data_IF_869357427045
#
_entry.id   IF_869357427045
#
_cell.length_a   1.000
_cell.length_b   1.000
_cell.length_c   1.000
_cell.angle_alpha   90.00
_cell.angle_beta   90.00
_cell.angle_gamma   90.00
#
_symmetry.space_group_name_H-M   'P 1'
#
loop_
_entity.id
_entity.type
_entity.pdbx_description
1 polymer ?
#
# COMPACT_ATOMS: atom_id res chain seq x y z
N UNK A 1 7.13 1.66 -81.35
CA UNK A 1 7.44 2.24 -79.96
C UNK A 1 6.73 2.62 -78.64
N UNK A 2 6.98 1.68 -78.08
CA UNK A 2 7.70 1.46 -76.47
C UNK A 2 6.60 2.48 -75.86
N UNK A 3 5.04 1.43 -75.18
CA UNK A 3 5.18 1.48 -73.44
C UNK A 3 4.39 2.39 -72.90
N UNK A 4 3.35 2.37 -72.54
CA UNK A 4 2.43 1.77 -71.50
C UNK A 4 3.58 1.92 -70.48
N UNK A 5 2.57 3.21 -69.08
CA UNK A 5 3.32 2.45 -67.61
C UNK A 5 2.11 3.67 -67.31
N UNK A 6 1.01 2.92 -66.55
CA UNK A 6 0.35 3.18 -65.57
C UNK A 6 -0.15 4.71 -64.92
N UNK A 7 -0.93 4.46 -65.01
CA UNK A 7 -1.98 5.34 -63.99
C UNK A 7 -2.71 3.94 -63.38
N UNK A 8 -2.27 4.13 -62.18
CA UNK A 8 -2.52 2.74 -60.87
C UNK A 8 -2.26 3.16 -59.88
N UNK A 9 -2.42 4.43 -59.14
CA UNK A 9 -2.49 4.32 -57.73
C UNK A 9 -2.91 3.46 -56.86
N UNK A 10 -2.76 1.93 -56.75
CA UNK A 10 -3.57 0.68 -56.35
C UNK A 10 -3.51 1.37 -55.00
N UNK A 11 -5.10 1.33 -54.70
CA UNK A 11 -5.50 1.50 -53.22
C UNK A 11 -5.05 0.63 -52.59
N UNK A 12 -4.78 -0.53 -52.92
CA UNK A 12 -3.88 -1.65 -51.43
C UNK A 12 -2.52 -0.91 -51.18
N UNK A 13 -1.52 -0.31 -51.91
CA UNK A 13 -0.56 0.78 -51.37
C UNK A 13 -0.99 1.99 -50.50
N UNK A 14 -1.92 2.44 -50.34
CA UNK A 14 -2.67 3.17 -49.09
C UNK A 14 -3.03 2.48 -47.78
N UNK A 15 -3.36 1.14 -48.22
CA UNK A 15 -4.04 0.12 -47.00
C UNK A 15 -3.13 -0.14 -46.35
N UNK A 16 -1.94 -0.74 -47.10
CA UNK A 16 -0.24 -1.67 -46.89
C UNK A 16 0.31 -0.18 -46.05
N UNK A 17 -0.07 0.88 -46.28
CA UNK A 17 0.78 2.19 -45.44
C UNK A 17 -0.21 2.44 -44.22
N UNK A 18 -1.38 2.23 -44.29
CA UNK A 18 -2.44 2.12 -43.09
C UNK A 18 -2.32 1.04 -42.02
N UNK A 19 -2.29 -0.21 -42.22
CA UNK A 19 -2.07 -1.05 -41.61
C UNK A 19 -0.56 -1.11 -40.96
N UNK A 20 0.13 -0.57 -42.07
CA UNK A 20 2.17 -0.83 -41.41
C UNK A 20 2.13 0.22 -40.00
N UNK A 21 1.15 1.66 -40.05
CA UNK A 21 1.15 2.75 -39.19
C UNK A 21 0.19 2.15 -37.99
N UNK A 22 -0.87 1.50 -38.54
CA UNK A 22 -2.05 0.75 -37.06
C UNK A 22 -0.52 -0.67 -36.69
N UNK A 23 -0.12 -1.28 -37.08
CA UNK A 23 0.56 -2.30 -36.72
C UNK A 23 1.88 -1.54 -36.04
N UNK A 24 2.53 -0.11 -36.40
CA UNK A 24 3.34 0.04 -35.52
C UNK A 24 2.79 0.87 -33.82
N UNK A 25 1.57 1.34 -34.06
CA UNK A 25 0.61 1.91 -32.78
C UNK A 25 0.31 0.77 -32.38
N UNK A 26 -0.09 -0.39 -32.67
CA UNK A 26 -0.63 -1.80 -31.72
C UNK A 26 0.86 -2.27 -30.82
N UNK A 27 1.93 -1.94 -31.68
CA UNK A 27 3.32 -2.09 -31.05
C UNK A 27 3.44 -1.02 -29.94
N UNK A 28 2.93 0.12 -30.44
CA UNK A 28 3.77 1.16 -28.92
C UNK A 28 2.50 0.81 -28.08
N UNK A 29 1.59 0.05 -28.06
CA UNK A 29 -0.09 0.36 -27.33
C UNK A 29 0.84 -1.37 -25.99
N UNK A 30 1.87 -2.27 -26.20
CA UNK A 30 2.33 -3.38 -25.48
C UNK A 30 3.79 -2.90 -24.71
N UNK A 31 4.04 -1.53 -23.97
CA UNK A 31 4.08 -1.51 -22.59
C UNK A 31 3.48 -1.90 -21.97
N UNK A 32 3.58 -2.81 -21.19
CA UNK A 32 2.54 -3.46 -19.95
C UNK A 32 2.89 -2.24 -18.82
N UNK A 33 1.75 -2.21 -18.29
CA UNK A 33 1.77 -1.27 -17.42
C UNK A 33 2.97 -1.23 -15.98
N UNK A 34 3.19 -2.62 -15.81
CA UNK A 34 4.33 -3.28 -15.39
C UNK A 34 5.46 -2.70 -15.79
N UNK A 35 6.28 -2.77 -17.25
CA UNK A 35 7.25 -2.27 -17.99
C UNK A 35 6.88 -0.98 -17.50
N UNK A 36 6.15 0.10 -17.68
CA UNK A 36 6.24 1.84 -17.76
C UNK A 36 6.60 1.83 -16.14
N UNK A 37 6.18 0.51 -15.18
CA UNK A 37 6.13 1.39 -13.53
C UNK A 37 7.81 1.00 -13.76
N UNK A 38 8.35 0.11 -14.26
CA UNK A 38 9.88 -0.37 -14.30
C UNK A 38 10.95 1.03 -15.27
N UNK A 39 10.43 1.00 -16.51
CA UNK A 39 11.32 2.48 -16.52
C UNK A 39 10.49 4.16 -16.29
N UNK A 40 9.55 3.82 -15.14
CA UNK A 40 9.75 4.79 -14.05
C UNK A 40 8.99 5.91 -14.72
N UNK A 41 7.79 5.66 -15.79
CA UNK A 41 6.95 6.06 -16.94
C UNK A 41 5.31 6.33 -15.78
N UNK A 42 5.05 5.08 -15.43
CA UNK A 42 3.79 5.40 -15.03
C UNK A 42 3.83 4.85 -13.07
N UNK A 43 3.10 4.85 -12.23
CA UNK A 43 2.94 4.77 -10.88
C UNK A 43 2.06 3.59 -10.97
N UNK A 44 2.54 2.20 -10.01
CA UNK A 44 1.36 1.17 -9.46
C UNK A 44 1.72 1.22 -7.85
N UNK A 45 0.60 1.31 -7.38
CA UNK A 45 0.02 0.88 -5.64
C UNK A 45 -0.30 -0.16 -5.64
N UNK A 46 0.73 -1.24 -4.36
CA UNK A 46 -0.23 -2.82 -4.47
C UNK A 46 -0.54 -2.16 -3.10
N UNK A 47 -1.86 -3.03 -2.36
CA UNK A 47 -2.04 -2.82 -0.91
C UNK A 47 -2.53 -3.93 -0.44
N UNK A 48 -2.19 -4.26 1.14
CA UNK A 48 -1.96 -5.53 1.72
C UNK A 48 -1.94 -5.04 3.32
N UNK A 49 -2.69 -6.24 3.56
CA UNK A 49 -3.29 -6.02 4.94
C UNK A 49 -3.39 -7.63 5.90
N UNK A 50 -2.50 -7.39 7.27
CA UNK A 50 -2.58 -8.81 7.56
C UNK A 50 -2.88 -8.69 9.21
N UNK A 51 -3.70 -9.43 9.47
CA UNK A 51 -4.93 -9.60 10.68
C UNK A 51 -4.07 -10.68 11.94
N UNK A 52 -3.46 -10.16 13.19
CA UNK A 52 -3.21 -11.04 13.63
C UNK A 52 -3.60 -10.56 15.17
N UNK A 53 -3.35 -11.67 16.26
CA UNK A 53 -4.05 -11.66 17.24
C UNK A 53 -2.77 -10.72 17.81
N UNK A 54 -2.55 -9.95 18.74
CA UNK A 54 -1.42 -9.52 19.73
C UNK A 54 -0.90 -10.18 20.37
N UNK A 55 -1.55 -10.86 20.85
CA UNK A 55 -0.80 -12.49 21.68
C UNK A 55 -0.64 -11.69 23.05
N UNK A 56 -1.59 -10.59 23.66
CA UNK A 56 -1.42 -10.73 24.89
C UNK A 56 -2.13 -11.43 25.94
N UNK A 57 -1.33 -11.41 27.34
CA UNK A 57 -2.05 -12.70 27.97
C UNK A 57 -3.30 -12.78 28.54
N UNK A 58 -4.15 -11.57 28.32
CA UNK A 58 -5.75 -11.88 27.75
C UNK A 58 -6.44 -11.99 27.02
N UNK A 59 -5.60 -11.95 25.48
CA UNK A 59 -5.90 -12.00 24.35
C UNK A 59 -6.78 -10.90 23.87
N UNK A 60 -6.97 -9.59 24.20
CA UNK A 60 -8.14 -8.56 24.61
C UNK A 60 -7.66 -7.68 22.91
N UNK A 61 -6.28 -8.27 22.45
CA UNK A 61 -5.90 -6.90 21.31
C UNK A 61 -5.91 -7.78 19.71
N UNK A 62 -5.94 -7.17 18.84
CA UNK A 62 -5.93 -7.50 17.51
C UNK A 62 -5.23 -6.58 16.61
N UNK A 63 -4.02 -6.37 16.23
CA UNK A 63 -3.23 -5.55 15.05
C UNK A 63 -4.06 -6.23 13.79
N UNK A 64 -3.84 -4.66 13.13
CA UNK A 64 -3.67 -5.05 11.92
C UNK A 64 -2.80 -4.31 11.06
N UNK A 65 -1.78 -4.69 10.32
CA UNK A 65 -0.88 -3.58 9.88
C UNK A 65 -1.24 -3.35 8.57
N UNK A 66 -1.66 -2.93 7.69
CA UNK A 66 -1.55 -2.12 6.82
C UNK A 66 -0.39 -1.75 6.11
N UNK A 67 0.03 -2.16 4.66
CA UNK A 67 1.26 -1.78 3.94
C UNK A 67 0.67 -1.81 2.52
N UNK A 68 1.15 -0.46 1.90
CA UNK A 68 0.66 0.19 0.85
C UNK A 68 2.30 0.46 0.33
N UNK A 69 2.60 0.26 -0.66
CA UNK A 69 3.48 0.15 -1.80
C UNK A 69 3.67 0.16 -2.92
N UNK A 70 3.99 1.64 -3.35
CA UNK A 70 3.87 2.64 -4.45
C UNK A 70 5.29 2.43 -4.91
N UNK A 71 5.49 1.98 -6.47
CA UNK A 71 6.83 1.68 -7.23
C UNK A 71 6.51 2.59 -8.87
N UNK A 72 7.10 3.26 -8.54
CA UNK A 72 7.35 3.87 -10.16
C UNK A 72 8.98 5.10 -9.82
N UNK A 73 8.87 6.64 -10.96
CA UNK A 73 9.29 7.46 -10.65
C UNK A 73 9.98 7.92 -8.82
N UNK A 74 10.84 8.14 -8.67
CA UNK A 74 11.51 8.55 -7.45
C UNK A 74 10.73 9.06 -6.47
N UNK A 75 9.86 10.37 -7.49
CA UNK A 75 9.37 11.50 -6.47
C UNK A 75 7.94 10.93 -5.84
N UNK A 76 7.67 9.74 -6.37
CA UNK A 76 6.17 9.16 -6.20
C UNK A 76 6.26 7.95 -5.60
N UNK A 77 7.44 7.39 -5.73
CA UNK A 77 7.91 5.95 -4.89
C UNK A 77 8.09 5.58 -3.14
N UNK A 78 7.11 5.24 -3.22
CA UNK A 78 7.02 5.28 -1.35
C UNK A 78 6.23 3.86 -0.77
N UNK A 79 6.79 3.68 0.75
CA UNK A 79 5.86 2.66 1.56
C UNK A 79 5.45 3.59 2.29
N UNK A 80 4.35 2.77 2.56
CA UNK A 80 3.35 3.30 3.97
C UNK A 80 3.47 2.18 4.50
N UNK A 81 3.11 2.13 5.76
CA UNK A 81 3.09 0.78 6.78
C UNK A 81 1.77 2.03 7.61
N UNK A 82 0.80 1.38 7.99
CA UNK A 82 -0.47 1.56 8.96
C UNK A 82 -0.54 0.87 10.02
N UNK A 83 -0.60 1.05 11.46
CA UNK A 83 -0.72 -0.07 12.57
C UNK A 83 -1.97 0.21 13.20
N UNK A 84 -3.28 -0.44 13.00
CA UNK A 84 -4.07 -0.44 13.93
C UNK A 84 -4.09 -1.36 14.87
N UNK A 85 -4.61 -1.47 15.81
CA UNK A 85 -4.72 -1.81 17.01
C UNK A 85 -6.20 -1.74 17.58
N UNK A 86 -6.64 -2.55 17.55
CA UNK A 86 -8.01 -2.97 18.09
C UNK A 86 -8.10 -3.75 19.11
N UNK A 87 -8.64 -2.94 20.25
CA UNK A 87 -9.42 -3.40 21.78
C UNK A 87 -10.99 -3.85 21.35
N UNK A 88 -10.69 -5.05 21.30
CA UNK A 88 -12.00 -5.85 21.56
C UNK A 88 -12.91 -6.06 22.72
N UNK A 89 -12.78 -5.21 23.78
CA UNK A 89 -13.28 -5.20 25.28
C UNK A 89 -13.95 -4.10 24.94
N UNK A 90 -13.11 -2.75 24.35
CA UNK A 90 -14.11 -1.50 24.48
C UNK A 90 -14.76 -1.41 23.11
N UNK A 91 -14.58 -1.92 21.81
CA UNK A 91 -14.77 -1.48 21.03
C UNK A 91 -14.02 -0.61 20.22
N UNK A 92 -12.74 -0.49 20.22
CA UNK A 92 -12.03 0.78 19.68
C UNK A 92 -10.77 0.90 19.18
N UNK A 93 -10.83 0.90 17.80
CA UNK A 93 -9.42 0.85 17.19
C UNK A 93 -8.78 1.73 17.25
N UNK A 94 -7.40 1.73 17.77
CA UNK A 94 -6.06 2.74 17.57
C UNK A 94 -5.45 3.11 16.63
N UNK A 95 -5.63 4.10 15.76
CA UNK A 95 -4.35 4.15 14.60
C UNK A 95 -3.51 4.85 14.46
N UNK A 96 -2.54 3.68 15.17
CA UNK A 96 -1.01 4.18 15.66
C UNK A 96 0.14 4.20 14.62
N UNK A 97 0.50 5.73 14.10
CA UNK A 97 1.38 5.95 13.35
C UNK A 97 1.05 5.88 11.63
N UNK A 98 1.50 6.68 10.61
CA UNK A 98 1.64 6.14 9.21
C UNK A 98 3.04 6.47 9.17
N UNK A 99 3.59 5.11 9.20
CA UNK A 99 4.98 4.61 8.74
C UNK A 99 5.57 5.14 7.16
N UNK A 100 5.81 6.27 6.72
CA UNK A 100 5.68 6.65 4.88
C UNK A 100 7.47 6.35 4.85
N UNK A 101 7.78 5.53 4.17
CA UNK A 101 9.16 5.30 3.46
C UNK A 101 8.87 6.07 2.29
N UNK A 102 9.78 6.79 1.68
CA UNK A 102 9.99 7.63 0.13
C UNK A 102 11.46 7.10 -0.03
N UNK A 103 11.20 7.31 -1.58
CA UNK A 103 12.87 7.23 -1.33
C UNK A 103 13.60 8.63 -2.19
N UNK A 104 12.43 9.50 -1.76
CA UNK A 104 13.10 11.46 -1.47
C UNK A 104 12.57 11.17 0.15
N UNK A 105 14.13 11.98 0.69
CA UNK A 105 14.18 11.61 2.10
C UNK A 105 13.06 12.85 2.59
N UNK A 106 12.90 13.83 1.86
CA UNK A 106 12.20 15.05 2.17
C UNK A 106 11.18 14.89 2.28
N UNK A 107 10.42 13.81 1.77
CA UNK A 107 9.10 13.27 2.20
C UNK A 107 8.67 11.84 2.93
N UNK A 108 9.38 11.62 3.39
CA UNK A 108 9.45 10.68 4.66
C UNK A 108 8.11 11.06 5.41
N UNK A 109 7.36 10.53 6.39
CA UNK A 109 6.42 10.73 7.08
C UNK A 109 7.03 11.25 8.56
N UNK A 110 6.05 12.24 9.40
CA UNK A 110 6.95 12.23 10.70
C UNK A 110 7.29 11.25 11.37
N UNK A 111 6.59 10.63 11.08
CA UNK A 111 6.52 9.09 12.38
C UNK A 111 7.71 7.91 11.52
N UNK A 112 8.77 8.28 10.77
CA UNK A 112 9.46 7.58 10.11
C UNK A 112 10.80 7.11 10.74
N UNK A 113 10.88 7.97 12.18
CA UNK A 113 12.31 7.37 12.94
C UNK A 113 11.48 6.80 13.80
N UNK A 114 10.32 6.46 14.29
CA UNK A 114 9.84 6.10 15.44
C UNK A 114 9.61 5.01 15.49
N UNK A 115 9.64 3.88 14.39
CA UNK A 115 9.36 2.84 14.01
C UNK A 115 9.94 1.56 15.24
N UNK A 116 10.99 2.28 16.14
CA UNK A 116 11.86 0.99 17.15
C UNK A 116 11.06 1.01 18.22
N UNK A 117 10.14 2.99 18.48
CA UNK A 117 9.61 3.23 19.54
C UNK A 117 8.29 2.31 19.44
N UNK A 118 7.27 2.58 18.36
CA UNK A 118 6.47 1.50 17.89
C UNK A 118 6.68 0.29 18.22
N UNK A 119 7.59 -0.15 17.90
CA UNK A 119 7.54 -2.12 17.93
C UNK A 119 7.81 -2.36 19.68
N UNK A 120 8.46 -1.06 19.99
CA UNK A 120 8.75 -1.67 21.44
C UNK A 120 8.09 -1.60 22.54
N UNK A 121 6.66 -0.43 22.00
CA UNK A 121 5.99 -0.77 23.19
C UNK A 121 4.63 -1.57 22.86
N UNK A 122 4.51 -2.01 21.61
CA UNK A 122 3.68 -2.89 20.83
C UNK A 122 4.16 -3.97 21.68
N UNK A 123 5.24 -4.29 21.77
CA UNK A 123 5.76 -5.73 22.79
C UNK A 123 5.64 -5.58 23.90
N UNK A 124 5.86 -4.48 24.76
CA UNK A 124 5.35 -4.31 26.21
C UNK A 124 3.79 -4.43 26.00
N UNK A 125 3.11 -4.40 25.26
CA UNK A 125 1.49 -4.66 24.85
C UNK A 125 1.56 -6.14 25.39
N UNK A 126 2.37 -6.49 24.27
CA UNK A 126 1.98 -7.91 23.99
C UNK A 126 2.34 -8.90 25.26
N UNK A 127 3.48 -8.58 26.34
CA UNK A 127 3.63 -9.01 27.58
C UNK A 127 3.23 -9.19 28.43
N UNK A 128 2.20 -7.80 28.40
CA UNK A 128 1.23 -7.63 29.32
C UNK A 128 1.99 -6.42 30.94
N UNK A 129 3.53 -6.18 30.37
CA UNK A 129 3.40 -4.35 30.82
C UNK A 129 3.04 -3.40 30.11
N UNK A 130 2.36 -3.11 29.96
CA UNK A 130 1.71 -1.95 30.01
C UNK A 130 0.30 -2.28 29.34
N UNK A 131 -0.43 -1.01 29.23
CA UNK A 131 -2.08 -1.13 29.23
C UNK A 131 -1.98 0.09 27.82
N UNK A 132 -3.10 -0.30 27.18
CA UNK A 132 -3.89 0.52 26.07
C UNK A 132 -3.39 2.11 26.24
N UNK A 133 -3.86 2.83 27.11
CA UNK A 133 -3.69 3.64 28.06
C UNK A 133 -2.28 4.36 28.58
N UNK A 134 -1.96 4.07 29.02
CA UNK A 134 -0.33 3.79 28.99
C UNK A 134 0.74 4.17 27.62
N UNK A 135 0.44 2.99 26.77
CA UNK A 135 1.05 2.64 25.56
C UNK A 135 0.13 4.09 24.41
N UNK A 136 -0.71 4.40 24.31
CA UNK A 136 -1.10 5.51 23.39
C UNK A 136 -0.43 6.80 24.12
N UNK A 137 -0.52 7.24 25.14
CA UNK A 137 -0.19 8.37 26.15
C UNK A 137 1.40 8.61 25.50
N UNK A 138 2.29 7.34 25.81
CA UNK A 138 3.34 6.92 25.77
C UNK A 138 3.91 7.85 24.50
N UNK A 139 3.41 6.73 23.13
CA UNK A 139 3.72 6.72 21.94
C UNK A 139 3.26 8.64 21.54
N UNK A 140 2.23 9.29 21.86
CA UNK A 140 1.88 10.76 21.71
C UNK A 140 3.20 10.97 22.30
N UNK A 141 3.56 11.40 23.50
CA UNK A 141 4.53 12.49 24.11
C UNK A 141 5.90 11.75 23.57
N UNK A 142 6.40 10.62 22.41
CA UNK A 142 7.51 10.05 21.89
C UNK A 142 7.30 10.89 20.04
N UNK A 143 6.36 11.84 20.24
CA UNK A 143 5.69 12.22 18.67
C UNK A 143 4.81 11.40 17.45
N UNK A 144 4.51 10.25 18.10
CA UNK A 144 4.16 9.25 17.20
C UNK A 144 2.90 9.60 17.31
N UNK A 145 1.65 9.73 16.21
CA UNK A 145 0.50 10.57 15.73
C UNK A 145 -0.55 8.99 16.13
N UNK A 146 -1.45 9.49 16.91
CA UNK A 146 -2.64 8.42 17.92
C UNK A 146 -3.47 8.86 17.52
N UNK A 147 -4.47 8.16 16.70
CA UNK A 147 -6.29 8.42 15.95
C UNK A 147 -6.74 7.13 17.01
N UNK A 148 -7.51 7.64 18.16
CA UNK A 148 -8.38 6.38 18.58
C UNK A 148 -9.96 6.31 17.54
N UNK A 149 -10.01 5.61 16.76
CA UNK A 149 -11.44 5.47 16.21
C UNK A 149 -12.60 4.16 16.67
N UNK A 150 -13.28 4.90 17.89
CA UNK A 150 -14.55 4.06 18.62
C UNK A 150 -15.43 3.62 17.68
N UNK A 151 -15.40 2.28 18.01
CA UNK A 151 -16.98 1.44 16.67
C UNK A 151 -16.11 0.87 15.52
N UNK A 152 -14.96 0.72 15.59
CA UNK A 152 -13.95 0.16 14.33
C UNK A 152 -13.30 -0.77 14.91
N UNK A 153 -12.79 -1.90 14.35
CA UNK A 153 -11.94 -2.44 14.71
C UNK A 153 -12.83 -4.04 15.20
N UNK A 154 -14.31 -4.17 15.36
CA UNK A 154 -15.43 -5.16 15.84
C UNK A 154 -15.52 -6.17 14.27
N UNK A 155 -15.23 -5.88 13.66
CA UNK A 155 -15.61 -6.70 12.56
C UNK A 155 -13.95 -7.78 12.42
N UNK A 156 -13.04 -7.15 12.93
CA UNK A 156 -11.72 -7.97 12.95
C UNK A 156 -11.85 -8.96 14.18
N UNK A 157 -12.09 -8.20 15.23
CA UNK A 157 -11.90 -9.30 16.75
C UNK A 157 -13.47 -10.18 16.81
N UNK A 158 -14.60 -9.99 15.87
CA UNK A 158 -15.40 -11.14 15.73
C UNK A 158 -14.79 -12.26 14.57
N UNK A 159 -14.00 -11.49 13.73
CA UNK A 159 -13.46 -12.83 12.39
C UNK A 159 -12.25 -13.77 13.62
N UNK A 160 -11.81 -12.95 14.27
CA UNK A 160 -11.00 -13.83 15.52
C UNK A 160 -11.14 -14.64 16.16
N UNK A 161 -12.17 -14.07 16.80
CA UNK A 161 -13.14 -14.77 18.01
C UNK A 161 -13.56 -16.37 17.07
N UNK A 162 -14.22 -16.18 15.74
CA UNK A 162 -14.76 -17.13 15.17
C UNK A 162 -13.47 -18.57 14.69
N UNK A 163 -12.47 -17.84 14.68
CA UNK A 163 -10.93 -18.20 14.41
C UNK A 163 -11.03 -19.33 15.46
N UNK A 164 -10.65 -19.08 16.49
CA UNK A 164 -10.28 -19.69 18.06
C UNK A 164 -11.49 -20.25 18.45
N UNK A 165 -13.01 -20.68 17.98
CA UNK A 165 -13.75 -21.54 18.21
C UNK A 165 -13.59 -22.27 17.36
N UNK A 166 -12.62 -22.52 16.13
CA UNK A 166 -12.50 -23.97 15.41
C UNK A 166 -11.21 -24.53 15.41
#
# INVERSE_FOLDING_TARGET
>A
MTAQWIFGADRTALYAAFVAVAALLSLSACVSDEQAVDMGLATQCDSSGAVEKLGDPAGRFVTETQREVCRGPKRDAYTEQRLLLSDCQNGTQYAIGMLRQSADPARRGPDYDLIDTVNREKLRLKVGLTDISTLTSGLTAAGVTVKAQPGKGAAQCEKLAARAAN
#
